data_IF_004488323410
#
_entry.id   IF_004488323410
#
_cell.length_a   1.000
_cell.length_b   1.000
_cell.length_c   1.000
_cell.angle_alpha   90.00
_cell.angle_beta   90.00
_cell.angle_gamma   90.00
#
_symmetry.space_group_name_H-M   'P 1'
#
loop_
_entity.id
_entity.type
_entity.pdbx_description
1 polymer ?
#
# COMPACT_ATOMS: atom_id res chain seq x y z
N UNK A 1 14.32 6.69 10.27
CA UNK A 1 14.60 6.19 8.92
C UNK A 1 16.30 6.15 8.95
N UNK A 2 16.36 5.21 8.81
CA UNK A 2 18.07 4.79 8.92
C UNK A 2 18.90 3.99 8.03
N UNK A 3 17.83 3.30 7.32
CA UNK A 3 18.25 1.70 6.61
C UNK A 3 17.55 2.60 4.75
N UNK A 4 17.37 3.45 4.64
CA UNK A 4 17.06 3.46 3.33
C UNK A 4 17.66 4.85 3.04
N UNK A 5 17.93 5.13 1.35
CA UNK A 5 18.39 5.92 0.33
C UNK A 5 17.81 5.79 -0.53
N UNK A 6 17.28 7.54 -1.10
CA UNK A 6 16.30 7.84 -2.12
C UNK A 6 17.28 8.56 -3.15
N UNK A 7 17.27 8.30 -4.24
CA UNK A 7 18.02 9.32 -5.20
C UNK A 7 17.29 9.52 -6.39
N UNK A 8 15.69 9.63 -6.40
CA UNK A 8 14.77 10.18 -7.23
C UNK A 8 13.51 10.05 -6.64
N UNK A 9 12.39 10.73 -7.28
CA UNK A 9 11.25 11.09 -7.13
C UNK A 9 10.39 9.64 -7.28
N UNK A 10 10.83 9.18 -8.24
CA UNK A 10 10.14 8.08 -9.42
C UNK A 10 10.07 6.24 -8.65
N UNK A 11 11.00 5.89 -8.10
CA UNK A 11 11.85 5.16 -8.13
C UNK A 11 12.00 4.10 -9.00
N UNK A 12 12.85 4.82 -9.84
CA UNK A 12 13.31 4.09 -11.11
C UNK A 12 14.66 3.80 -11.25
N UNK A 13 15.60 4.77 -10.08
CA UNK A 13 16.65 4.53 -9.89
C UNK A 13 17.45 3.03 -9.02
N UNK A 14 18.15 2.57 -9.13
CA UNK A 14 18.77 1.71 -8.97
C UNK A 14 19.42 1.98 -7.58
N UNK A 15 19.98 3.26 -7.21
CA UNK A 15 20.02 3.46 -6.03
C UNK A 15 18.75 4.16 -4.95
N UNK A 16 17.86 3.52 -5.27
CA UNK A 16 16.89 3.72 -4.25
C UNK A 16 16.71 2.29 -3.58
N UNK A 17 17.28 2.64 -2.00
CA UNK A 17 16.94 1.53 -1.34
C UNK A 17 16.02 1.60 -0.30
N UNK A 18 15.72 0.68 -0.06
CA UNK A 18 14.44 1.31 1.32
C UNK A 18 14.47 -0.37 2.43
N UNK A 19 14.58 -0.21 3.63
CA UNK A 19 14.13 -1.51 4.43
C UNK A 19 12.26 -1.06 4.71
N UNK A 20 12.11 -2.73 5.25
CA UNK A 20 10.47 -3.08 5.32
C UNK A 20 10.29 -1.49 6.70
N UNK A 21 10.93 -2.05 7.92
CA UNK A 21 10.32 -1.25 8.84
C UNK A 21 10.94 0.62 8.44
N UNK A 22 11.62 0.91 7.39
CA UNK A 22 11.83 2.46 7.58
C UNK A 22 10.55 2.39 6.76
N UNK A 23 9.92 1.77 5.45
CA UNK A 23 8.70 2.09 4.72
C UNK A 23 7.31 1.81 5.45
N UNK A 24 7.31 1.03 6.20
CA UNK A 24 6.38 1.17 7.79
C UNK A 24 6.60 2.72 8.42
N UNK A 25 7.51 3.59 8.33
CA UNK A 25 7.62 4.77 9.00
C UNK A 25 6.79 5.71 8.43
N UNK A 26 7.72 5.72 6.89
CA UNK A 26 7.41 6.52 5.91
C UNK A 26 5.55 6.31 5.32
N UNK A 27 5.17 4.99 5.35
CA UNK A 27 3.78 4.93 5.05
C UNK A 27 2.78 5.35 6.13
N UNK A 28 3.38 4.77 7.56
CA UNK A 28 2.67 6.15 8.73
C UNK A 28 2.37 7.76 8.50
N UNK A 29 3.41 8.23 8.63
CA UNK A 29 3.28 9.91 7.91
C UNK A 29 2.99 10.39 6.85
N UNK A 30 3.10 9.22 5.54
CA UNK A 30 2.48 9.53 4.37
C UNK A 30 0.94 9.47 4.46
N UNK A 31 0.87 8.41 4.83
CA UNK A 31 -0.99 8.08 5.04
C UNK A 31 -1.91 8.86 5.98
N UNK A 32 -1.15 9.67 6.92
CA UNK A 32 -1.93 10.27 7.81
C UNK A 32 -2.18 11.30 7.44
N UNK A 33 -1.77 11.84 6.40
CA UNK A 33 -1.99 13.30 5.42
C UNK A 33 -3.51 12.80 5.11
N UNK A 34 -4.65 13.18 5.24
CA UNK A 34 -6.10 13.44 4.66
C UNK A 34 -6.00 13.15 3.28
N UNK A 35 -5.16 13.86 2.02
CA UNK A 35 -5.31 13.73 0.53
C UNK A 35 -4.51 13.09 0.21
N UNK A 36 -3.57 12.51 0.70
CA UNK A 36 -2.65 11.20 -0.26
C UNK A 36 -3.43 10.06 0.74
N UNK A 37 -4.18 9.78 1.35
CA UNK A 37 -4.94 8.66 2.26
C UNK A 37 -6.22 8.40 1.06
N UNK A 38 -6.60 9.62 0.72
CA UNK A 38 -7.89 9.76 -0.66
C UNK A 38 -7.39 9.06 -1.51
N UNK A 39 -5.98 9.63 -1.97
CA UNK A 39 -5.76 9.30 -3.19
C UNK A 39 -5.51 8.04 -3.72
N UNK A 40 -4.95 7.41 -2.84
CA UNK A 40 -4.20 6.48 -2.46
C UNK A 40 -5.32 5.05 -2.63
N UNK A 41 -6.48 5.27 -1.82
CA UNK A 41 -7.46 4.64 -2.11
C UNK A 41 -8.43 4.67 -2.96
N UNK A 42 -8.77 5.53 -3.71
CA UNK A 42 -9.65 5.64 -4.69
C UNK A 42 -8.80 4.64 -6.06
N UNK A 43 -10.21 4.17 -5.92
CA UNK A 43 -9.90 2.73 -7.34
C UNK A 43 -10.07 3.21 -9.21
N UNK A 44 -10.55 4.46 -8.83
CA UNK A 44 -10.85 4.87 -10.26
C UNK A 44 -10.61 6.87 -10.27
N UNK A 45 -10.18 7.53 -10.90
CA UNK A 45 -9.94 9.16 -10.78
C UNK A 45 -10.20 9.51 -12.48
N UNK A 46 -11.08 10.15 -12.72
CA UNK A 46 -11.89 10.81 -13.79
C UNK A 46 -10.79 11.96 -14.06
N UNK A 47 -10.17 12.49 -15.10
CA UNK A 47 -9.17 13.92 -14.92
C UNK A 47 -9.34 14.28 -16.61
N UNK A 48 -9.11 15.47 -16.16
CA UNK A 48 -8.88 16.33 -17.88
C UNK A 48 -7.69 16.77 -18.08
N UNK A 49 -6.81 16.63 -19.12
CA UNK A 49 -5.57 16.20 -19.83
C UNK A 49 -6.07 17.79 -20.28
N UNK A 50 -4.99 18.87 -19.42
CA UNK A 50 -4.89 20.34 -19.41
C UNK A 50 -4.62 21.04 -20.80
N UNK A 51 -3.87 19.96 -21.49
CA UNK A 51 -3.05 20.38 -23.13
C UNK A 51 -4.11 20.18 -23.91
N UNK A 52 -5.14 19.42 -24.27
CA UNK A 52 -5.76 18.86 -24.54
C UNK A 52 -7.56 18.99 -24.76
N UNK A 53 -7.65 19.27 -23.23
CA UNK A 53 -8.84 18.92 -22.70
C UNK A 53 -10.00 17.55 -22.89
N UNK A 54 -8.84 16.33 -23.00
CA UNK A 54 -9.47 14.76 -23.28
C UNK A 54 -9.65 14.70 -21.83
N UNK A 55 -10.55 13.96 -21.64
CA UNK A 55 -10.69 12.90 -20.56
C UNK A 55 -9.86 11.77 -20.41
N UNK A 56 -9.75 10.99 -19.38
CA UNK A 56 -8.53 10.31 -19.06
C UNK A 56 -9.24 9.59 -17.83
N UNK A 57 -9.05 8.28 -17.46
CA UNK A 57 -9.23 7.45 -16.24
C UNK A 57 -8.01 6.89 -16.20
N UNK A 58 -7.57 6.94 -14.68
CA UNK A 58 -7.04 6.74 -14.06
C UNK A 58 -7.59 5.50 -13.38
N UNK A 59 -6.67 4.16 -13.02
CA UNK A 59 -7.25 3.33 -12.39
C UNK A 59 -6.20 2.80 -11.48
N UNK A 60 -6.50 2.40 -10.41
CA UNK A 60 -5.51 2.05 -9.53
C UNK A 60 -4.62 0.60 -9.76
N UNK A 61 -3.93 0.31 -9.57
CA UNK A 61 -2.90 -0.98 -9.80
C UNK A 61 -3.12 -2.14 -8.48
N UNK A 62 -3.27 -1.44 -7.68
CA UNK A 62 -3.81 -2.11 -6.35
C UNK A 62 -5.38 -2.75 -6.41
N UNK A 63 -4.97 -4.02 -6.93
CA UNK A 63 -5.66 -4.96 -6.65
C UNK A 63 -6.92 -5.56 -5.16
N UNK A 64 -6.05 -5.01 -3.74
CA UNK A 64 -6.53 -5.46 -2.79
C UNK A 64 -7.93 -4.28 -2.50
N UNK A 65 -7.90 -3.14 -2.87
CA UNK A 65 -8.79 -2.34 -3.11
C UNK A 65 -10.84 -2.88 -3.26
N UNK A 66 -10.57 -4.04 -4.06
CA UNK A 66 -11.43 -4.75 -4.70
C UNK A 66 -11.83 -6.38 -3.64
N UNK A 67 -10.90 -6.66 -2.80
CA UNK A 67 -11.00 -7.79 -1.95
C UNK A 67 -11.51 -7.67 -0.81
N UNK A 68 -11.31 -8.74 -0.05
CA UNK A 68 -11.88 -9.17 1.44
C UNK A 68 -11.27 -8.28 2.25
N UNK A 69 -9.90 -7.44 1.93
CA UNK A 69 -9.01 -6.81 3.01
C UNK A 69 -9.97 -5.30 2.71
N UNK A 70 -10.52 -4.90 2.19
CA UNK A 70 -11.12 -4.04 1.85
C UNK A 70 -12.19 -4.27 1.86
N UNK A 71 -13.28 -4.69 2.58
CA UNK A 71 -14.98 -5.13 3.03
C UNK A 71 -15.19 -5.65 3.90
N UNK A 72 -16.22 -5.85 4.36
CA UNK A 72 -16.73 -6.15 5.34
C UNK A 72 -15.83 -5.34 6.98
N UNK A 73 -15.45 -5.95 7.90
CA UNK A 73 -14.31 -5.35 8.91
C UNK A 73 -13.37 -4.75 8.45
N UNK A 74 -12.87 -4.99 7.56
CA UNK A 74 -11.23 -4.50 6.71
C UNK A 74 -12.09 -3.01 5.82
N UNK A 75 -10.81 -2.10 6.00
CA UNK A 75 -10.52 -1.13 5.48
C UNK A 75 -8.97 -0.99 5.28
N UNK A 76 -8.74 -0.83 3.57
CA UNK A 76 -7.50 0.00 3.60
C UNK A 76 -7.64 1.35 3.66
N UNK A 77 -6.66 2.03 4.10
CA UNK A 77 -6.29 3.25 4.58
C UNK A 77 -5.53 4.10 4.01
N UNK A 78 -4.60 3.35 3.46
CA UNK A 78 -3.25 3.38 2.48
C UNK A 78 -2.67 3.05 1.64
N UNK A 79 -2.13 2.77 0.57
CA UNK A 79 -1.73 1.70 0.01
C UNK A 79 -0.48 2.21 -1.24
N UNK A 80 0.44 1.33 -2.01
CA UNK A 80 0.80 1.85 -2.68
C UNK A 80 2.02 0.53 -3.03
N UNK A 81 1.83 0.55 -4.65
CA UNK A 81 2.44 -0.42 -5.56
C UNK A 81 3.54 -0.10 -6.09
N UNK A 82 4.70 -1.41 -6.01
CA UNK A 82 5.99 -1.05 -6.88
C UNK A 82 6.13 -2.25 -8.09
N UNK A 83 7.12 -1.83 -8.90
CA UNK A 83 7.88 -2.68 -9.64
C UNK A 83 9.31 -2.40 -10.88
N UNK A 84 9.75 -3.31 -10.41
CA UNK A 84 11.49 -3.35 -11.28
C UNK A 84 11.60 -4.60 -11.08
N UNK A 85 12.14 -4.67 -12.68
CA UNK A 85 12.83 -6.51 -12.55
C UNK A 85 13.69 -6.82 -11.68
N UNK A 86 14.77 -5.86 -10.98
CA UNK A 86 15.25 -6.17 -10.00
C UNK A 86 15.32 -6.04 -8.93
N UNK A 87 13.72 -5.47 -8.35
CA UNK A 87 13.20 -5.21 -6.91
C UNK A 87 11.58 -6.08 -7.03
N UNK A 88 11.53 -6.73 -8.10
CA UNK A 88 10.42 -8.05 -7.84
C UNK A 88 8.92 -7.17 -7.62
N UNK A 89 8.11 -7.38 -6.98
CA UNK A 89 6.40 -6.93 -7.14
C UNK A 89 6.55 -6.28 -5.62
N UNK A 90 6.71 -5.04 -5.22
CA UNK A 90 6.48 -4.45 -4.07
C UNK A 90 5.12 -4.28 -3.55
N UNK A 91 4.49 -4.14 -2.17
CA UNK A 91 3.14 -3.32 -1.59
C UNK A 91 3.73 -2.84 -0.19
N UNK A 92 3.18 -1.79 -0.04
CA UNK A 92 2.76 -1.46 1.13
C UNK A 92 1.51 -1.19 1.37
N UNK A 93 0.92 -1.93 2.49
CA UNK A 93 -0.60 -1.46 2.60
C UNK A 93 -1.07 -1.23 4.10
N UNK A 94 -1.94 -0.32 4.21
CA UNK A 94 -2.55 -0.08 5.38
C UNK A 94 -4.16 -0.49 5.45
N UNK A 95 -4.11 -1.78 7.09
CA UNK A 95 -5.59 -2.37 6.65
C UNK A 95 -6.14 -1.44 8.07
N UNK A 96 -7.08 -1.27 8.19
CA UNK A 96 -7.96 -1.21 9.41
C UNK A 96 -8.92 -2.42 9.45
N UNK A 97 -9.11 -2.65 11.24
CA UNK A 97 -10.19 -3.59 11.55
C UNK A 97 -11.07 -2.56 12.41
N UNK A 98 -12.61 -2.48 11.52
CA UNK A 98 -13.03 -1.38 12.53
C UNK A 98 -12.64 -0.51 13.09
N UNK A 99 -13.36 -0.74 14.78
CA UNK A 99 -12.99 0.47 15.91
C UNK A 99 -11.66 -0.06 16.70
N UNK A 100 -11.26 -1.21 15.37
CA UNK A 100 -9.76 -2.07 16.58
C UNK A 100 -8.76 -1.65 15.52
N UNK A 101 -7.64 -2.57 15.75
CA UNK A 101 -6.35 -2.08 15.19
C UNK A 101 -6.08 -1.94 13.84
N UNK A 102 -5.33 -1.03 13.55
CA UNK A 102 -4.57 -0.86 12.18
C UNK A 102 -2.98 -1.65 11.92
N UNK A 103 -2.91 -2.01 10.86
CA UNK A 103 -1.84 -2.53 10.48
C UNK A 103 -1.53 -2.55 9.25
N UNK A 104 0.02 -2.13 9.16
CA UNK A 104 0.78 -1.11 8.05
C UNK A 104 1.69 -2.70 7.73
N UNK A 105 1.32 -3.44 6.62
CA UNK A 105 1.87 -4.10 5.88
C UNK A 105 3.02 -3.91 4.75
N UNK A 106 4.27 -4.93 4.75
CA UNK A 106 5.20 -4.08 3.95
C UNK A 106 5.98 -5.51 3.00
N UNK A 107 5.71 -5.61 1.66
CA UNK A 107 6.05 -7.26 1.50
C UNK A 107 7.46 -6.27 0.24
N UNK A 108 8.31 -6.91 -0.21
CA UNK A 108 9.23 -6.79 -0.89
C UNK A 108 9.95 -7.92 -1.93
N UNK A 109 10.31 -7.92 -2.93
CA UNK A 109 10.59 -9.28 -3.69
C UNK A 109 9.55 -9.93 -3.93
N UNK A 110 8.08 -9.82 -4.23
CA UNK A 110 7.34 -10.83 -4.49
C UNK A 110 7.57 -11.18 -6.16
N UNK A 111 8.05 -12.46 -6.56
CA UNK A 111 8.11 -13.28 -7.33
C UNK A 111 6.58 -12.76 -8.99
N UNK A 112 5.76 -12.42 -8.32
CA UNK A 112 5.23 -12.32 -9.31
C UNK A 112 3.56 -11.38 -8.91
N UNK A 113 2.82 -10.82 -9.89
CA UNK A 113 2.20 -9.60 -9.20
C UNK A 113 1.16 -10.62 -8.52
N UNK A 114 0.21 -11.89 -8.37
CA UNK A 114 -0.61 -12.34 -7.97
C UNK A 114 -0.05 -12.70 -6.71
N UNK A 115 1.18 -13.19 -6.39
CA UNK A 115 1.92 -13.80 -4.82
C UNK A 115 1.64 -12.39 -4.21
N UNK A 116 1.91 -11.04 -4.10
CA UNK A 116 1.83 -9.99 -3.81
C UNK A 116 0.66 -9.42 -3.03
N UNK A 117 -0.07 -10.31 -3.68
CA UNK A 117 -1.69 -9.72 -3.32
C UNK A 117 -2.16 -10.75 -2.50
N UNK A 118 -1.68 -12.68 -2.78
CA UNK A 118 -2.46 -13.49 -2.15
C UNK A 118 -1.73 -13.36 -0.48
N UNK A 119 -0.27 -13.06 -0.17
CA UNK A 119 0.83 -13.18 0.83
C UNK A 119 0.02 -11.76 1.37
N UNK A 120 -0.35 -10.87 0.88
CA UNK A 120 -1.01 -9.51 1.53
C UNK A 120 -2.67 -9.99 2.35
N UNK A 121 -3.19 -10.84 1.57
CA UNK A 121 -4.79 -11.13 2.23
C UNK A 121 -4.33 -12.12 3.22
N UNK A 122 -3.30 -13.01 3.15
CA UNK A 122 -3.24 -14.59 4.39
C UNK A 122 -2.29 -13.73 5.54
N UNK A 123 -1.71 -12.79 5.70
CA UNK A 123 -1.04 -11.71 6.27
C UNK A 123 -1.71 -10.79 6.98
N UNK A 124 -2.62 -10.56 6.71
CA UNK A 124 -3.94 -9.80 7.10
C UNK A 124 -4.99 -10.97 7.81
N UNK A 125 -5.43 -11.84 7.13
CA UNK A 125 -6.12 -12.47 8.03
C UNK A 125 -5.43 -13.29 9.10
N UNK A 126 -4.04 -13.85 9.05
CA UNK A 126 -3.34 -14.76 10.18
C UNK A 126 -3.48 -13.34 10.92
N UNK A 127 -2.96 -11.71 11.33
CA UNK A 127 -2.17 -10.93 12.45
C UNK A 127 -3.95 -10.68 12.95
N UNK A 128 -5.22 -10.53 11.80
CA UNK A 128 -6.06 -10.47 13.13
C UNK A 128 -6.81 -11.42 13.33
N UNK A 129 -6.81 -12.39 13.26
CA UNK A 129 -7.10 -13.76 13.82
C UNK A 129 -6.29 -14.61 14.93
N UNK A 130 -5.16 -14.13 14.89
CA UNK A 130 -4.15 -14.49 15.41
C UNK A 130 -3.23 -13.78 16.76
N UNK A 131 -2.87 -12.89 16.24
CA UNK A 131 -2.35 -11.84 17.29
C UNK A 131 -3.19 -11.32 18.11
N UNK A 132 -2.79 -10.98 19.79
CA UNK A 132 -3.47 -10.37 20.57
C UNK A 132 -3.19 -9.11 20.89
N UNK A 133 -4.17 -7.98 20.58
CA UNK A 133 -3.98 -6.81 20.92
C UNK A 133 -3.79 -6.17 22.12
N UNK A 134 -3.09 -4.85 22.65
CA UNK A 134 -3.45 -5.09 23.57
C UNK A 134 -3.92 -4.31 23.96
N UNK A 135 -5.10 -3.48 23.37
CA UNK A 135 -6.11 -2.78 24.04
C UNK A 135 -7.31 -3.72 23.94
N UNK A 136 -7.43 -5.15 24.01
CA UNK A 136 -8.62 -6.19 23.80
C UNK A 136 -8.01 -7.14 25.56
N UNK A 137 -8.08 -6.06 26.14
CA UNK A 137 -8.14 -6.32 27.72
C UNK A 137 -9.60 -5.86 28.62
#
# INVERSE_FOLDING_TARGET
>A
MNQSQFTDETGLSAGNIASPRDLVTLAGAAFSQPDLARAVTTSQYLFTVGSSGRRRLAVSTDQLLQSFINTGPYRITGAKTGHLDEAGYTLVVTVQKDNGPTVTLVLLGAASQPDRWQEAKGLVDWVFGHYRWPDES
#
